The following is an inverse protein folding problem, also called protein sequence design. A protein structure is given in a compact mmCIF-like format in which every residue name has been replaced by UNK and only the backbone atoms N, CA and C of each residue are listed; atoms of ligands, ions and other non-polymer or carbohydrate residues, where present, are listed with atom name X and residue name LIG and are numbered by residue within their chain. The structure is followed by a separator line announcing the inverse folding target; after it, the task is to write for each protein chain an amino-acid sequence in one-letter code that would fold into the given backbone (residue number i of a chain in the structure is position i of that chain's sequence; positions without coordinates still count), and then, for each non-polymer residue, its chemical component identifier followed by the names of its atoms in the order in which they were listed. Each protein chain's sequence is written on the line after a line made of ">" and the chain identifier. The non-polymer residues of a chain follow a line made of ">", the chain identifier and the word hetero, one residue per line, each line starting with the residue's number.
data_IF_052874462266
#
_entry.id   IF_052874462266
#
_cell.length_a   1.000
_cell.length_b   1.000
_cell.length_c   1.000
_cell.angle_alpha   90.00
_cell.angle_beta   90.00
_cell.angle_gamma   90.00
#
_symmetry.space_group_name_H-M   'P 1'
#
loop_
_entity.id
_entity.type
_entity.pdbx_description
1 polymer ?
#
# COMPACT_ATOMS: atom_id res chain seq x y z
N UNK A 1 -26.57 -5.58 10.79
CA UNK A 1 -25.40 -5.71 9.34
C UNK A 1 -24.53 -4.70 9.26
N UNK A 2 -23.54 -4.66 8.79
CA UNK A 2 -22.23 -4.11 8.43
C UNK A 2 -22.15 -3.28 7.28
N UNK A 3 -22.62 -2.17 6.93
CA UNK A 3 -22.64 -1.56 5.33
C UNK A 3 -21.05 -1.89 5.17
N UNK A 4 -20.91 -2.60 3.93
CA UNK A 4 -19.37 -2.41 3.65
C UNK A 4 -19.09 -1.57 2.37
N UNK A 5 -18.47 -0.48 2.57
CA UNK A 5 -18.66 0.19 1.61
C UNK A 5 -18.22 -0.03 0.29
N UNK A 6 -18.41 0.05 -1.13
CA UNK A 6 -17.95 0.00 -2.69
C UNK A 6 -16.79 0.07 -2.51
N UNK A 7 -16.38 1.35 -2.16
CA UNK A 7 -15.34 1.97 -2.49
C UNK A 7 -14.76 3.43 -1.16
N UNK A 8 -13.19 2.83 -0.81
CA UNK A 8 -12.50 3.50 0.19
C UNK A 8 -11.78 4.75 0.11
N UNK A 9 -11.83 5.46 0.35
CA UNK A 9 -10.88 6.79 0.04
C UNK A 9 -9.86 6.61 0.94
N UNK A 10 -8.68 6.37 0.26
CA UNK A 10 -7.05 6.22 1.08
C UNK A 10 -6.49 7.96 1.21
N UNK A 11 -6.30 7.69 2.59
CA UNK A 11 -5.39 9.52 3.04
C UNK A 11 -4.47 9.35 1.51
N UNK A 12 -3.89 10.96 1.77
CA UNK A 12 -2.78 10.88 0.68
C UNK A 12 -1.42 10.70 1.82
N UNK A 13 -0.41 9.50 1.33
CA UNK A 13 0.25 9.11 2.16
C UNK A 13 1.33 10.16 2.84
N UNK A 14 1.81 10.18 4.17
CA UNK A 14 2.96 10.90 4.61
C UNK A 14 4.42 10.42 4.31
N UNK A 15 5.32 10.72 3.34
CA UNK A 15 6.06 10.54 3.27
C UNK A 15 7.64 10.40 3.95
N UNK A 16 7.58 10.73 5.15
CA UNK A 16 8.13 11.99 5.91
C UNK A 16 8.52 10.19 6.62
N UNK A 17 9.65 9.30 7.16
CA UNK A 17 10.15 8.65 7.45
C UNK A 17 11.31 9.22 8.46
N UNK A 18 11.66 8.35 10.01
CA UNK A 18 12.67 8.86 11.18
C UNK A 18 13.81 7.63 10.42
N UNK A 19 13.90 6.51 9.88
CA UNK A 19 14.29 5.72 8.92
C UNK A 19 14.92 5.91 7.87
N UNK A 20 16.02 5.67 7.56
CA UNK A 20 16.83 5.19 6.15
C UNK A 20 16.85 4.35 5.37
N UNK A 21 16.81 4.49 4.51
CA UNK A 21 16.85 3.24 3.46
C UNK A 21 18.02 2.04 3.83
N UNK A 22 19.26 2.21 4.27
CA UNK A 22 19.76 1.43 4.65
C UNK A 22 19.64 0.73 6.16
N UNK A 23 19.43 1.43 7.16
CA UNK A 23 18.90 0.88 8.14
C UNK A 23 17.67 -0.23 7.49
N UNK A 24 16.61 0.48 6.64
CA UNK A 24 15.72 -0.40 6.48
C UNK A 24 15.74 -2.06 5.87
N UNK A 25 16.74 -1.78 4.84
CA UNK A 25 18.14 -2.80 4.03
C UNK A 25 18.44 -3.64 5.43
N UNK A 26 18.86 -3.22 5.90
CA UNK A 26 19.86 -3.89 7.17
C UNK A 26 19.14 -4.43 8.23
N UNK A 27 17.28 -4.00 8.18
CA UNK A 27 16.66 -4.65 9.64
C UNK A 27 15.25 -5.57 8.60
N UNK A 28 15.21 -5.36 7.59
CA UNK A 28 14.70 -6.18 7.00
C UNK A 28 14.95 -7.18 7.26
N UNK A 29 13.58 -8.55 7.31
CA UNK A 29 13.20 -9.79 7.89
C UNK A 29 11.94 -9.86 7.44
N UNK A 30 11.63 -10.92 7.46
CA UNK A 30 10.72 -12.02 7.04
C UNK A 30 9.72 -12.16 8.29
N UNK A 31 8.51 -11.44 8.73
CA UNK A 31 7.90 -11.26 9.77
C UNK A 31 6.55 -12.61 9.75
N UNK A 32 6.22 -13.81 10.01
CA UNK A 32 5.06 -14.28 9.68
C UNK A 32 4.13 -14.94 11.25
N UNK A 33 4.23 -13.92 11.79
CA UNK A 33 3.37 -14.17 13.12
C UNK A 33 2.90 -12.27 13.34
N UNK A 34 1.61 -12.45 13.71
CA UNK A 34 1.51 -11.00 13.57
C UNK A 34 0.05 -10.49 14.72
N UNK A 35 -0.18 -9.61 15.09
CA UNK A 35 -1.15 -8.96 15.88
C UNK A 35 -2.35 -9.45 15.56
N UNK A 36 -3.69 -9.49 16.56
CA UNK A 36 -4.57 -9.20 15.67
C UNK A 36 -5.23 -7.51 15.78
N UNK A 37 -4.53 -6.74 16.13
CA UNK A 37 -4.65 -5.57 15.92
C UNK A 37 -4.82 -5.12 14.19
N UNK A 38 -5.43 -4.44 13.89
CA UNK A 38 -6.35 -3.94 12.41
C UNK A 38 -5.01 -2.68 12.51
N UNK A 39 -4.14 -2.86 11.00
CA UNK A 39 -3.69 -1.78 10.88
C UNK A 39 -4.35 -0.37 10.31
N UNK A 40 -4.01 0.15 10.26
CA UNK A 40 -4.66 1.70 10.36
C UNK A 40 -4.46 2.40 8.65
N UNK A 41 -5.55 3.20 8.26
CA UNK A 41 -5.97 3.46 7.04
C UNK A 41 -4.60 4.15 5.90
N UNK A 42 -4.30 4.66 6.80
CA UNK A 42 -2.63 5.87 6.80
C UNK A 42 -1.97 5.00 6.36
N UNK A 43 -1.24 3.81 7.14
CA UNK A 43 -0.30 3.40 6.81
C UNK A 43 -0.94 2.20 5.38
N UNK A 44 -1.86 1.13 5.39
CA UNK A 44 -2.28 1.03 4.02
C UNK A 44 -2.18 1.67 3.16
N UNK A 45 -2.42 2.95 3.00
CA UNK A 45 -2.16 3.67 1.63
C UNK A 45 -0.87 4.31 1.54
N UNK A 46 0.01 4.19 2.20
CA UNK A 46 1.33 4.08 2.51
C UNK A 46 2.26 2.96 1.50
N UNK A 47 1.64 2.13 2.31
CA UNK A 47 2.10 0.81 1.72
C UNK A 47 1.87 0.72 0.12
N UNK A 48 0.15 0.57 -0.32
CA UNK A 48 -0.15 0.60 -1.63
C UNK A 48 0.58 1.79 -2.57
N UNK A 49 0.87 2.83 -2.09
CA UNK A 49 1.55 3.42 -2.69
C UNK A 49 3.00 3.49 -2.94
N UNK A 50 3.69 2.68 -1.62
CA UNK A 50 5.19 2.44 -1.90
C UNK A 50 5.45 1.25 -3.11
N UNK A 51 4.18 0.33 -3.22
CA UNK A 51 4.37 -0.67 -4.11
C UNK A 51 3.99 -0.54 -5.49
N UNK A 52 2.87 0.16 -5.79
CA UNK A 52 2.62 0.62 -7.18
C UNK A 52 2.05 1.65 -7.54
N UNK A 53 1.92 2.83 -6.44
CA UNK A 53 1.37 4.31 -6.87
C UNK A 53 2.05 4.91 -7.72
N UNK A 54 1.34 6.12 -7.50
CA UNK A 54 1.97 6.88 -9.02
C UNK A 54 3.28 7.90 -7.98
N UNK A 55 3.94 8.11 -8.67
CA UNK A 55 5.22 9.50 -8.74
C UNK A 55 5.47 9.88 -9.83
N UNK A 56 4.82 11.25 -9.81
CA UNK A 56 4.83 12.16 -11.30
C UNK A 56 3.97 11.49 -12.74
N UNK A 57 4.70 11.05 -13.72
CA UNK A 57 4.24 10.74 -14.82
C UNK A 57 4.40 8.79 -14.68
N UNK A 58 4.99 8.40 -13.72
CA UNK A 58 5.58 7.17 -13.80
C UNK A 58 4.97 6.08 -12.76
N UNK A 59 5.30 5.03 -11.77
CA UNK A 59 4.79 4.27 -10.78
C UNK A 59 6.54 4.45 -9.80
N UNK A 60 5.54 4.59 -8.01
CA UNK A 60 6.70 4.34 -7.63
C UNK A 60 7.99 3.24 -8.10
N UNK A 61 7.81 2.06 -8.75
CA UNK A 61 8.44 1.39 -9.22
C UNK A 61 8.99 0.78 -10.50
N UNK A 62 9.70 0.80 -10.93
CA UNK A 62 9.93 0.45 -12.62
C UNK A 62 9.25 -0.35 -12.70
N UNK A 63 9.15 -0.35 -14.07
CA UNK A 63 8.99 -1.07 -15.33
C UNK A 63 9.21 -1.51 -16.59
N UNK A 64 9.99 -2.64 -17.31
CA UNK A 64 10.32 -2.74 -18.64
C UNK A 64 8.80 -1.76 -19.57
N UNK A 65 9.83 -1.20 -20.25
CA UNK A 65 8.43 -0.53 -21.21
C UNK A 65 7.35 0.59 -20.82
N UNK A 66 7.69 0.71 -19.20
CA UNK A 66 6.42 1.58 -18.51
C UNK A 66 5.09 0.76 -18.71
N UNK A 67 5.19 -0.68 -18.80
CA UNK A 67 3.81 -1.38 -19.06
C UNK A 67 2.84 -1.38 -17.88
N UNK A 68 3.91 -0.93 -16.82
CA UNK A 68 3.26 -1.71 -15.12
C UNK A 68 2.09 -2.84 -15.57
N UNK A 69 2.51 -4.23 -15.46
CA UNK A 69 1.50 -4.86 -15.82
C UNK A 69 1.06 -5.65 -14.09
N UNK A 70 1.14 -5.04 -13.19
CA UNK A 70 1.08 -5.71 -11.79
C UNK A 70 -0.30 -4.92 -11.45
N UNK A 71 -1.06 -5.36 -11.11
CA UNK A 71 -2.35 -5.04 -10.27
C UNK A 71 -2.30 -5.26 -8.67
N UNK A 72 -2.42 -4.70 -7.62
CA UNK A 72 -2.47 -4.63 -6.62
C UNK A 72 -4.03 -5.08 -6.15
N UNK A 73 -4.08 -6.49 -5.09
CA UNK A 73 -5.37 -6.70 -4.50
C UNK A 73 -5.03 -6.85 -3.20
N UNK A 74 -5.93 -6.41 -2.11
CA UNK A 74 -5.99 -6.57 -0.95
C UNK A 74 -6.84 -6.98 -0.20
N UNK A 75 -6.58 -7.71 0.99
CA UNK A 75 -7.99 -7.80 1.83
C UNK A 75 -7.91 -7.70 3.42
N UNK A 76 -9.04 -7.06 3.71
CA UNK A 76 -9.24 -5.95 4.43
C UNK A 76 -9.92 -6.94 5.81
N UNK A 77 -9.47 -7.04 6.68
CA UNK A 77 -10.17 -7.75 7.98
C UNK A 77 -11.47 -6.93 8.14
N UNK A 78 -12.54 -7.82 8.32
CA UNK A 78 -13.81 -7.05 8.40
C UNK A 78 -14.49 -6.33 7.88
N UNK A 79 -13.56 -6.13 6.58
CA UNK A 79 -14.34 -5.48 5.34
C UNK A 79 -14.30 -6.00 4.00
N UNK A 80 -13.64 -7.30 3.86
CA UNK A 80 -13.31 -8.27 2.40
C UNK A 80 -12.47 -7.82 1.32
N UNK A 81 -12.06 -8.30 0.20
CA UNK A 81 -11.08 -7.98 -0.83
C UNK A 81 -11.41 -6.82 -1.71
N UNK A 82 -10.48 -5.93 -1.94
CA UNK A 82 -10.53 -4.80 -2.67
C UNK A 82 -9.06 -5.04 -3.72
N UNK A 83 -9.96 -3.94 -4.65
CA UNK A 83 -8.40 -3.63 -5.92
C UNK A 83 -7.72 -2.18 -5.37
N UNK A 84 -6.71 -2.25 -5.79
CA UNK A 84 -5.82 -0.71 -5.30
C UNK A 84 -6.20 -0.07 -6.44
N UNK A 85 -7.10 1.47 -7.03
CA UNK A 85 -7.29 2.51 -7.60
C UNK A 85 -6.26 3.23 -7.72
N UNK A 86 -5.08 2.99 -8.43
CA UNK A 86 -3.64 4.06 -8.22
C UNK A 86 -4.18 5.61 -9.25
N UNK A 87 -4.99 5.31 -9.88
CA UNK A 87 -5.44 6.55 -10.68
C UNK A 87 -6.16 7.36 -9.53
N UNK A 88 -6.55 7.05 -8.28
CA UNK A 88 -7.46 7.56 -7.50
C UNK A 88 -7.37 8.10 -5.96
N UNK A 89 -5.57 7.52 -5.83
CA UNK A 89 -5.29 8.07 -4.81
C UNK A 89 -4.20 8.92 -4.76
#
# INVERSE_FOLDING_TARGET
>A
MISIPMEIDLPKPSFKSNKSVEECIIERESVRRYSDRKIEIEKVSLILWAAQGMKGLKKTVPSAGATYPLEIYITLKDMGYFHYNYHKH
#
